data_IF_237874843156
#
_entry.id   IF_237874843156
#
_cell.length_a   1.000
_cell.length_b   1.000
_cell.length_c   1.000
_cell.angle_alpha   90.00
_cell.angle_beta   90.00
_cell.angle_gamma   90.00
#
_symmetry.space_group_name_H-M   'P 1'
#
loop_
_entity.id
_entity.type
_entity.pdbx_description
1 polymer ?
#
# COMPACT_ATOMS: atom_id res chain seq x y z
N UNK A 1 -23.26 10.85 4.62
CA UNK A 1 -23.14 9.83 4.95
C UNK A 1 -21.87 10.02 5.41
N UNK A 2 -21.27 9.90 6.60
CA UNK A 2 -20.04 9.35 7.04
C UNK A 2 -19.47 8.76 6.41
N UNK A 3 -18.01 8.78 5.62
CA UNK A 3 -17.07 8.06 4.81
C UNK A 3 -16.64 7.31 5.74
N UNK A 4 -17.13 5.90 5.98
CA UNK A 4 -16.65 5.03 6.73
C UNK A 4 -14.49 4.94 6.26
N UNK A 5 -13.82 4.91 7.31
CA UNK A 5 -12.28 4.88 7.11
C UNK A 5 -11.97 3.78 7.93
N UNK A 6 -11.00 3.06 7.46
CA UNK A 6 -9.98 1.89 8.25
C UNK A 6 -9.05 2.74 9.27
N UNK A 7 -9.13 1.66 10.11
CA UNK A 7 -8.28 2.38 11.24
C UNK A 7 -6.39 3.06 10.56
N UNK A 8 -6.44 2.16 9.99
CA UNK A 8 -4.86 1.90 8.93
C UNK A 8 -5.04 3.21 8.57
N UNK A 9 -5.85 3.52 7.90
CA UNK A 9 -5.89 5.06 6.96
C UNK A 9 -5.72 6.07 7.96
N UNK A 10 -6.33 6.28 8.70
CA UNK A 10 -5.96 7.24 9.65
C UNK A 10 -4.58 7.38 10.86
N UNK A 11 -4.43 6.03 10.96
CA UNK A 11 -2.79 5.87 11.34
C UNK A 11 -2.07 7.08 10.65
N UNK A 12 -1.97 5.99 8.86
CA UNK A 12 -0.86 6.67 7.91
C UNK A 12 -1.07 8.37 7.56
N UNK A 13 -2.45 8.82 7.96
CA UNK A 13 -2.79 10.69 7.36
C UNK A 13 -1.80 10.90 9.05
N UNK A 14 -2.37 10.36 10.33
CA UNK A 14 -0.94 10.87 11.58
C UNK A 14 0.09 10.91 11.48
N UNK A 15 1.11 10.03 10.81
CA UNK A 15 2.30 9.83 10.89
C UNK A 15 3.02 10.65 9.77
N UNK A 16 2.36 10.88 8.71
CA UNK A 16 2.83 11.65 6.99
C UNK A 16 2.56 12.90 8.20
N UNK A 17 1.17 13.57 8.54
CA UNK A 17 1.24 14.73 9.25
C UNK A 17 1.93 14.95 9.95
N UNK A 18 2.80 14.16 11.22
CA UNK A 18 3.78 14.25 11.86
C UNK A 18 4.93 14.39 11.82
N UNK A 19 5.08 13.92 10.41
CA UNK A 19 6.52 14.20 9.76
C UNK A 19 6.73 15.72 9.44
N UNK A 20 6.02 15.98 8.36
CA UNK A 20 5.20 17.08 7.88
C UNK A 20 5.44 18.52 8.88
N UNK A 21 4.57 18.35 10.14
CA UNK A 21 4.79 19.18 10.89
C UNK A 21 6.12 18.87 11.83
N UNK A 22 6.91 18.20 12.11
CA UNK A 22 8.23 18.42 12.19
C UNK A 22 9.08 19.13 11.38
N UNK A 23 9.25 18.54 9.48
CA UNK A 23 9.41 19.29 9.04
C UNK A 23 9.33 21.08 8.67
N UNK A 24 8.13 21.60 8.94
CA UNK A 24 7.65 22.49 9.50
C UNK A 24 9.01 23.16 10.34
N UNK A 25 8.30 22.77 11.43
CA UNK A 25 9.50 23.46 12.78
C UNK A 25 10.94 23.41 12.11
N UNK A 26 11.64 22.38 11.63
CA UNK A 26 13.29 22.63 10.95
C UNK A 26 13.04 23.68 10.17
N UNK A 27 12.69 24.39 9.44
CA UNK A 27 12.55 24.79 8.27
C UNK A 27 12.61 26.34 9.15
N UNK A 28 11.34 26.26 10.35
CA UNK A 28 11.43 27.77 11.03
C UNK A 28 12.92 27.62 11.81
N UNK A 29 13.09 26.88 12.16
CA UNK A 29 14.26 26.74 13.04
C UNK A 29 16.02 26.78 12.31
N UNK A 30 15.99 26.17 11.45
CA UNK A 30 17.28 26.65 10.61
C UNK A 30 17.49 28.07 10.58
N UNK A 31 17.03 29.06 9.86
CA UNK A 31 17.29 30.21 9.61
C UNK A 31 17.52 31.00 10.66
N UNK A 32 17.11 30.60 12.28
CA UNK A 32 17.02 30.94 13.68
C UNK A 32 18.83 30.52 13.68
N UNK A 33 18.60 29.97 13.58
CA UNK A 33 20.22 28.83 13.62
C UNK A 33 21.20 29.66 12.94
N UNK A 34 20.79 29.78 11.76
CA UNK A 34 22.04 30.65 11.04
C UNK A 34 22.19 32.10 11.21
N UNK A 35 21.24 32.87 11.48
CA UNK A 35 21.18 34.23 12.06
C UNK A 35 22.18 33.91 13.59
N UNK A 36 21.87 33.10 14.68
CA UNK A 36 22.86 33.06 15.65
C UNK A 36 23.88 32.58 15.58
N UNK A 37 24.41 31.77 14.51
CA UNK A 37 26.02 31.64 13.99
C UNK A 37 26.28 32.80 13.53
N UNK A 38 25.69 33.77 12.83
CA UNK A 38 26.42 35.27 12.51
C UNK A 38 26.77 36.02 13.74
N UNK A 39 25.70 35.84 14.71
CA UNK A 39 25.81 36.82 15.57
C UNK A 39 27.11 35.96 16.66
N UNK A 40 27.23 34.91 16.88
CA UNK A 40 28.49 34.27 17.54
C UNK A 40 29.68 35.07 16.60
N UNK A 41 29.57 34.60 15.99
CA UNK A 41 31.02 35.06 14.39
C UNK A 41 31.51 36.91 14.75
N UNK A 42 30.43 37.61 15.20
CA UNK A 42 30.26 38.76 15.05
C UNK A 42 31.26 39.18 16.65
N UNK A 43 30.96 38.78 17.49
CA UNK A 43 31.49 38.08 18.62
C UNK A 43 29.83 39.33 19.46
N UNK A 44 29.18 39.23 19.53
CA UNK A 44 27.56 39.71 19.95
C UNK A 44 27.05 38.79 20.71
N UNK A 45 27.66 36.85 20.88
CA UNK A 45 27.36 36.23 21.17
C UNK A 45 27.63 35.24 21.79
N UNK A 46 27.95 34.08 22.30
CA UNK A 46 28.24 33.12 22.68
C UNK A 46 27.42 31.56 22.42
N UNK A 47 28.22 31.02 21.45
CA UNK A 47 27.70 29.43 20.55
C UNK A 47 26.32 28.88 21.84
N UNK A 48 25.33 28.83 21.99
CA UNK A 48 24.17 27.90 23.08
C UNK A 48 24.81 26.61 22.74
N UNK A 49 24.61 26.14 24.00
CA UNK A 49 24.89 24.39 23.81
C UNK A 49 23.78 23.87 23.32
N UNK A 50 23.87 22.64 22.78
CA UNK A 50 23.01 21.60 22.29
C UNK A 50 22.44 20.94 23.59
N UNK A 51 21.31 20.63 22.83
CA UNK A 51 20.31 19.94 24.50
C UNK A 51 20.70 18.10 24.34
N UNK A 52 20.53 17.68 23.46
CA UNK A 52 21.11 16.38 23.39
C UNK A 52 22.54 15.76 22.77
N UNK A 53 23.02 16.54 22.32
CA UNK A 53 24.61 16.27 21.40
C UNK A 53 25.59 17.05 22.85
N UNK A 54 26.49 16.47 22.39
CA UNK A 54 27.91 16.88 23.13
C UNK A 54 28.09 18.20 22.52
N UNK A 55 29.05 19.07 23.40
CA UNK A 55 29.60 20.51 23.03
C UNK A 55 30.55 20.66 21.71
N UNK A 56 30.73 19.81 20.88
CA UNK A 56 31.84 19.56 20.13
C UNK A 56 31.70 19.64 18.69
N UNK A 57 30.60 20.51 18.43
CA UNK A 57 30.04 21.05 16.94
C UNK A 57 30.82 22.18 16.99
N UNK A 58 31.81 22.71 16.08
CA UNK A 58 32.06 23.71 15.14
C UNK A 58 31.05 24.48 14.93
N UNK A 59 31.56 25.73 14.62
CA UNK A 59 30.44 26.87 14.17
C UNK A 59 30.47 27.09 12.52
N UNK A 60 31.85 25.55 12.45
CA UNK A 60 31.76 25.71 10.77
C UNK A 60 31.22 24.73 10.54
N UNK A 61 31.19 23.70 11.38
CA UNK A 61 30.21 22.42 10.87
C UNK A 61 29.11 22.34 11.02
N UNK A 62 28.46 23.78 11.62
CA UNK A 62 26.97 23.73 11.60
C UNK A 62 27.24 24.55 10.61
N UNK A 63 27.64 25.18 10.32
CA UNK A 63 27.25 26.53 9.06
C UNK A 63 26.87 25.43 7.59
N UNK A 64 27.80 24.25 7.30
CA UNK A 64 27.53 22.89 6.38
C UNK A 64 26.61 22.42 6.75
N UNK A 65 26.30 22.24 7.56
CA UNK A 65 24.64 21.96 8.06
C UNK A 65 23.61 22.75 7.31
N UNK A 66 23.45 23.84 8.09
CA UNK A 66 22.93 24.70 7.41
C UNK A 66 22.42 24.39 5.90
N UNK A 67 23.62 24.79 5.18
CA UNK A 67 23.04 24.66 3.79
C UNK A 67 22.98 23.22 3.31
N UNK A 68 23.19 22.30 3.31
CA UNK A 68 23.09 20.90 3.08
C UNK A 68 21.14 20.96 3.33
N UNK A 69 20.75 21.79 4.83
CA UNK A 69 19.40 20.95 5.42
C UNK A 69 18.57 20.97 4.45
N UNK A 70 18.25 21.08 3.65
CA UNK A 70 16.77 21.44 3.12
C UNK A 70 16.66 19.60 2.04
N UNK A 71 18.19 19.53 1.51
CA UNK A 71 18.36 18.00 0.53
C UNK A 71 17.86 17.08 1.98
N UNK A 72 18.70 17.34 2.89
CA UNK A 72 18.97 15.92 4.24
C UNK A 72 17.11 16.43 4.39
N UNK A 73 16.74 17.13 5.10
CA UNK A 73 15.42 17.36 5.10
C UNK A 73 14.25 16.35 4.17
N UNK A 74 14.14 16.78 2.90
CA UNK A 74 14.19 16.05 1.71
C UNK A 74 13.78 14.68 1.43
N UNK A 75 15.31 14.15 1.92
CA UNK A 75 15.68 12.61 1.70
C UNK A 75 15.15 12.15 2.97
N UNK A 76 15.26 12.78 4.37
CA UNK A 76 14.54 12.06 5.22
C UNK A 76 12.89 11.86 5.28
N UNK A 77 12.40 13.07 5.04
CA UNK A 77 11.18 13.04 4.30
C UNK A 77 10.24 11.92 3.32
N UNK A 78 11.49 11.69 2.23
CA UNK A 78 11.09 10.82 1.23
C UNK A 78 10.94 9.45 1.92
N UNK A 79 12.06 8.97 2.33
CA UNK A 79 12.61 7.72 3.53
C UNK A 79 11.16 7.39 4.07
N UNK A 80 10.66 8.66 5.11
CA UNK A 80 9.50 8.40 5.64
C UNK A 80 8.09 8.43 5.28
N UNK A 81 7.67 9.14 4.53
CA UNK A 81 6.73 8.91 3.64
C UNK A 81 6.19 7.57 2.17
N UNK A 82 7.69 6.94 2.30
CA UNK A 82 7.60 5.81 1.49
C UNK A 82 7.16 4.71 2.07
N UNK A 83 7.86 4.56 4.06
CA UNK A 83 7.79 3.77 4.31
C UNK A 83 6.11 3.87 5.01
N UNK A 84 6.00 4.71 5.60
CA UNK A 84 4.74 4.61 6.01
C UNK A 84 3.33 4.51 5.16
N UNK A 85 3.89 4.69 4.22
CA UNK A 85 2.90 3.93 3.13
C UNK A 85 2.88 2.61 2.74
N UNK A 86 4.10 2.20 2.78
CA UNK A 86 4.14 0.61 2.77
C UNK A 86 3.69 -0.02 3.84
N UNK A 87 4.07 0.44 5.09
CA UNK A 87 3.17 0.06 6.68
C UNK A 87 2.00 0.18 6.35
N UNK A 88 1.11 1.07 5.98
CA UNK A 88 -0.22 1.37 5.63
C UNK A 88 -0.99 -0.48 4.56
N UNK A 89 -0.50 -0.33 3.83
CA UNK A 89 -0.62 -1.30 2.84
C UNK A 89 -1.14 -2.49 3.69
N UNK A 90 0.34 -2.96 4.68
CA UNK A 90 0.36 -4.01 4.96
C UNK A 90 -0.81 -3.85 5.97
N UNK A 91 -0.88 -2.75 6.81
CA UNK A 91 -1.99 -3.20 8.42
C UNK A 91 -3.20 -2.74 7.52
N UNK A 92 -3.60 -2.15 6.51
CA UNK A 92 -4.85 -1.80 5.77
C UNK A 92 -5.39 -3.88 5.26
N UNK A 93 -4.49 -4.27 4.72
CA UNK A 93 -4.92 -5.91 4.13
C UNK A 93 -5.17 -6.51 5.64
N UNK A 94 -4.22 -6.57 6.93
CA UNK A 94 -4.05 -7.12 7.88
C UNK A 94 -5.64 -6.94 8.52
N UNK A 95 -6.10 -5.43 8.54
CA UNK A 95 -7.54 -5.08 8.90
C UNK A 95 -8.44 -5.62 8.74
N UNK A 96 -8.66 -6.21 6.88
CA UNK A 96 -9.68 -6.42 6.19
C UNK A 96 -9.40 -7.63 6.74
N UNK A 97 -8.56 -8.90 7.08
CA UNK A 97 -8.19 -10.02 7.12
C UNK A 97 -8.76 -10.35 9.20
N UNK A 98 -8.37 -9.60 9.77
CA UNK A 98 -9.14 -9.50 11.26
C UNK A 98 -10.67 -9.10 11.04
N UNK A 99 -11.52 -8.18 10.30
CA UNK A 99 -12.50 -8.22 10.28
C UNK A 99 -13.65 -9.57 9.54
N UNK A 100 -12.86 -10.21 8.88
CA UNK A 100 -13.26 -11.29 8.93
C UNK A 100 -12.93 -12.61 9.78
N UNK A 101 -12.86 -12.16 10.82
CA UNK A 101 -12.14 -13.09 12.21
C UNK A 101 -10.70 -13.34 12.10
N UNK A 102 -9.84 -13.07 11.22
CA UNK A 102 -8.48 -13.27 10.86
C UNK A 102 -8.55 -13.94 9.75
N UNK A 103 -6.39 -14.08 9.75
CA UNK A 103 -6.15 -14.86 8.62
C UNK A 103 -7.19 -16.50 8.80
N UNK A 104 -6.68 -16.84 9.55
CA UNK A 104 -6.93 -19.05 9.62
C UNK A 104 -8.41 -18.53 9.18
N UNK A 105 -9.25 -18.17 10.09
CA UNK A 105 -10.77 -17.47 9.69
C UNK A 105 -11.88 -17.75 8.60
N UNK A 106 -10.42 -16.30 7.80
CA UNK A 106 -10.66 -16.01 6.28
C UNK A 106 -10.25 -17.27 5.60
N UNK A 107 -9.43 -18.00 6.00
CA UNK A 107 -8.72 -18.84 4.80
C UNK A 107 -9.74 -20.26 5.17
N UNK A 108 -9.93 -20.35 6.07
CA UNK A 108 -10.86 -21.50 6.19
C UNK A 108 -12.69 -21.51 5.99
N UNK A 109 -13.17 -20.10 6.23
CA UNK A 109 -14.17 -19.94 5.21
C UNK A 109 -14.14 -20.04 3.51
N UNK A 110 -12.74 -19.65 3.30
CA UNK A 110 -12.42 -19.46 1.66
C UNK A 110 -12.34 -21.45 1.14
N UNK A 111 -11.98 -22.22 2.07
CA UNK A 111 -11.98 -23.89 2.08
C UNK A 111 -13.00 -24.03 1.95
N UNK A 112 -13.91 -23.80 3.40
CA UNK A 112 -15.60 -24.51 3.06
C UNK A 112 -15.98 -24.11 2.13
N UNK A 113 -16.09 -23.00 1.62
CA UNK A 113 -16.86 -22.44 0.50
C UNK A 113 -16.53 -23.31 -0.57
N UNK A 114 -15.52 -23.97 -0.99
CA UNK A 114 -14.64 -24.55 -1.75
C UNK A 114 -14.96 -26.65 -1.75
N UNK A 115 -15.10 -27.00 -0.40
CA UNK A 115 -15.46 -27.86 -0.09
C UNK A 115 -17.42 -28.18 0.04
N UNK A 116 -18.17 -27.20 0.44
CA UNK A 116 -19.39 -27.31 0.39
C UNK A 116 -20.62 -27.64 -0.32
N UNK A 117 -19.59 -27.35 -1.50
CA UNK A 117 -20.18 -27.28 -2.84
C UNK A 117 -19.75 -28.41 -3.90
N UNK A 118 -18.89 -29.49 -3.60
CA UNK A 118 -18.04 -30.80 -4.44
C UNK A 118 -19.55 -31.47 -4.42
N UNK A 119 -20.95 -31.07 -4.45
CA UNK A 119 -21.91 -32.22 -4.52
C UNK A 119 -22.80 -31.71 -5.23
N UNK A 120 -22.31 -31.63 -6.60
CA UNK A 120 -23.01 -31.02 -8.18
C UNK A 120 -23.88 -32.55 -7.88
N UNK A 121 -25.11 -32.57 -7.59
CA UNK A 121 -25.85 -33.40 -8.71
C UNK A 121 -25.47 -33.76 -10.04
N UNK A 122 -24.47 -35.02 -10.01
CA UNK A 122 -24.42 -35.81 -11.73
C UNK A 122 -25.62 -36.07 -12.82
N UNK A 123 -26.33 -35.34 -12.97
CA UNK A 123 -27.36 -34.88 -13.81
C UNK A 123 -26.95 -35.34 -15.16
N UNK A 124 -27.64 -35.91 -15.73
CA UNK A 124 -27.49 -36.24 -17.42
C UNK A 124 -27.15 -34.68 -18.07
N UNK A 125 -28.04 -33.89 -17.66
CA UNK A 125 -27.28 -32.66 -18.34
C UNK A 125 -25.92 -31.51 -17.96
N UNK A 126 -25.57 -32.10 -17.08
CA UNK A 126 -24.17 -31.53 -16.01
C UNK A 126 -23.52 -32.46 -16.86
N UNK A 127 -23.31 -33.43 -16.95
CA UNK A 127 -22.26 -34.61 -17.65
C UNK A 127 -22.09 -34.06 -19.42
N UNK A 128 -23.33 -34.01 -19.91
CA UNK A 128 -23.48 -33.21 -21.49
C UNK A 128 -22.75 -32.05 -21.44
N UNK A 129 -22.64 -31.39 -20.41
CA UNK A 129 -22.63 -29.65 -20.19
C UNK A 129 -21.11 -29.40 -20.20
N UNK A 130 -20.50 -30.36 -19.55
CA UNK A 130 -18.83 -30.58 -18.90
C UNK A 130 -18.23 -31.54 -20.23
N UNK A 131 -18.88 -32.76 -20.77
CA UNK A 131 -18.54 -32.92 -21.87
C UNK A 131 -18.57 -31.85 -23.24
N UNK A 132 -18.85 -31.48 -23.61
CA UNK A 132 -19.17 -30.08 -24.92
C UNK A 132 -18.28 -28.96 -24.20
N UNK A 133 -18.28 -28.56 -22.92
CA UNK A 133 -16.90 -27.21 -22.26
C UNK A 133 -15.79 -27.82 -22.31
N UNK A 134 -15.43 -29.36 -22.36
CA UNK A 134 -14.51 -29.93 -22.74
C UNK A 134 -13.58 -29.64 -23.57
N UNK A 135 -14.44 -28.99 -24.90
CA UNK A 135 -13.75 -29.62 -26.29
C UNK A 135 -12.60 -28.36 -26.34
N UNK A 136 -11.93 -27.93 -27.24
CA UNK A 136 -10.98 -26.68 -27.90
C UNK A 136 -12.21 -25.77 -28.29
N UNK A 137 -12.10 -24.31 -27.66
CA UNK A 137 -13.06 -23.36 -27.65
C UNK A 137 -13.57 -23.32 -29.13
N UNK A 138 -14.33 -23.28 -30.24
CA UNK A 138 -14.34 -23.02 -31.53
C UNK A 138 -15.08 -21.74 -31.36
N UNK A 139 -14.73 -20.50 -32.59
CA UNK A 139 -15.17 -19.29 -32.89
C UNK A 139 -17.04 -18.93 -32.23
N UNK A 140 -17.39 -19.79 -32.16
CA UNK A 140 -18.48 -19.74 -31.79
C UNK A 140 -19.08 -20.12 -30.73
N UNK A 141 -18.39 -18.47 -29.63
CA UNK A 141 -18.92 -18.36 -27.98
C UNK A 141 -20.46 -19.16 -27.94
N UNK A 142 -21.08 -17.85 -28.35
CA UNK A 142 -22.32 -18.37 -27.82
C UNK A 142 -23.45 -19.46 -27.55
N UNK A 143 -22.34 -20.75 -28.46
CA UNK A 143 -23.08 -21.89 -28.31
C UNK A 143 -22.14 -22.51 -27.07
N UNK A 144 -21.45 -22.21 -26.23
CA UNK A 144 -21.06 -22.59 -25.26
C UNK A 144 -21.62 -21.77 -23.80
N UNK A 145 -21.63 -20.42 -23.72
CA UNK A 145 -22.64 -20.18 -22.58
C UNK A 145 -23.53 -20.73 -22.42
N UNK A 146 -24.97 -21.28 -23.15
CA UNK A 146 -26.06 -22.46 -22.45
C UNK A 146 -25.06 -23.04 -21.67
N UNK A 147 -24.21 -23.95 -22.08
CA UNK A 147 -23.78 -25.03 -21.04
C UNK A 147 -22.82 -24.42 -19.86
N UNK A 148 -22.39 -23.07 -19.87
CA UNK A 148 -21.94 -22.85 -18.96
C UNK A 148 -23.13 -21.99 -17.80
N UNK A 149 -24.21 -21.56 -18.54
CA UNK A 149 -25.86 -21.63 -17.55
C UNK A 149 -25.79 -22.84 -16.84
N UNK A 150 -25.99 -24.13 -17.35
CA UNK A 150 -26.67 -25.29 -16.81
C UNK A 150 -25.71 -25.69 -15.69
N UNK A 151 -24.41 -25.65 -16.45
CA UNK A 151 -23.24 -25.47 -15.17
C UNK A 151 -23.72 -24.71 -13.89
N UNK A 152 -23.82 -23.30 -13.97
CA UNK A 152 -24.04 -22.50 -12.87
C UNK A 152 -25.54 -23.24 -12.46
N UNK A 153 -26.28 -23.43 -12.69
CA UNK A 153 -27.67 -23.69 -12.13
C UNK A 153 -27.62 -24.85 -10.79
N UNK A 154 -26.69 -25.47 -11.57
CA UNK A 154 -26.75 -26.82 -10.85
C UNK A 154 -25.27 -26.79 -9.87
N UNK A 155 -24.61 -25.53 -9.47
CA UNK A 155 -24.09 -25.04 -8.36
C UNK A 155 -22.74 -25.52 -9.00
N UNK A 156 -22.25 -25.95 -9.68
CA UNK A 156 -20.86 -25.95 -10.99
C UNK A 156 -20.20 -24.76 -10.29
N UNK A 157 -18.59 -24.93 -9.63
CA UNK A 157 -18.09 -23.71 -9.93
C UNK A 157 -16.88 -24.13 -10.67
N UNK A 158 -16.90 -23.00 -11.74
CA UNK A 158 -15.37 -23.06 -12.64
C UNK A 158 -14.23 -22.95 -11.76
N UNK A 159 -13.15 -23.39 -12.76
CA UNK A 159 -11.78 -23.32 -12.29
C UNK A 159 -11.31 -21.76 -11.33
N UNK A 160 -12.08 -21.04 -12.05
CA UNK A 160 -11.90 -19.66 -11.42
C UNK A 160 -12.05 -19.49 -10.07
N UNK A 161 -13.18 -20.04 -9.68
CA UNK A 161 -13.89 -20.06 -8.38
C UNK A 161 -13.29 -21.07 -7.49
N UNK A 162 -13.09 -22.65 -8.18
CA UNK A 162 -11.96 -23.38 -7.74
C UNK A 162 -10.62 -22.87 -7.05
N UNK A 163 -10.24 -21.86 -7.66
CA UNK A 163 -8.87 -21.48 -7.68
C UNK A 163 -8.59 -20.18 -6.22
N UNK A 164 -9.75 -19.76 -5.69
CA UNK A 164 -10.01 -19.04 -4.99
C UNK A 164 -9.41 -19.28 -3.53
N UNK A 165 -10.13 -20.13 -3.14
CA UNK A 165 -8.96 -20.86 -1.76
C UNK A 165 -7.95 -20.75 -2.18
N UNK A 166 -7.20 -20.87 -2.85
CA UNK A 166 -5.48 -20.52 -3.32
C UNK A 166 -4.91 -19.36 -3.57
N UNK A 167 -5.91 -18.79 -4.18
CA UNK A 167 -5.90 -17.16 -4.07
C UNK A 167 -5.69 -16.47 -2.96
N UNK A 168 -6.69 -17.05 -1.77
CA UNK A 168 -6.94 -16.55 -0.36
C UNK A 168 -5.89 -17.44 0.86
N UNK A 169 -5.07 -18.51 0.14
CA UNK A 169 -3.97 -18.25 0.98
C UNK A 169 -2.96 -18.20 0.20
N UNK A 170 -2.26 -17.85 -1.09
CA UNK A 170 -1.22 -16.88 -1.28
C UNK A 170 -1.53 -15.76 -1.04
N UNK A 171 -2.47 -15.13 -0.88
CA UNK A 171 -2.55 -13.41 -0.25
C UNK A 171 -2.26 -13.37 1.04
N UNK A 172 -2.86 -14.48 2.45
CA UNK A 172 -2.14 -14.49 3.30
C UNK A 172 -0.88 -14.50 3.62
N UNK A 173 0.22 -15.58 2.48
CA UNK A 173 1.38 -16.04 2.90
C UNK A 173 2.26 -15.03 2.25
N UNK A 174 2.38 -14.40 1.37
CA UNK A 174 2.59 -12.92 0.57
C UNK A 174 2.38 -11.87 1.62
N UNK A 175 1.36 -11.51 2.24
CA UNK A 175 1.22 -10.16 2.99
C UNK A 175 2.49 -10.24 3.73
N UNK A 176 3.03 -11.45 4.18
CA UNK A 176 4.06 -11.28 5.79
C UNK A 176 5.32 -10.54 4.93
N UNK A 177 5.60 -11.06 3.42
CA UNK A 177 6.44 -10.65 3.11
C UNK A 177 7.09 -9.77 2.00
N UNK A 178 5.37 -9.09 1.70
CA UNK A 178 5.33 -7.96 1.13
C UNK A 178 6.67 -7.17 1.23
N UNK A 179 7.55 -6.60 -0.02
CA UNK A 179 8.37 -5.70 -0.74
C UNK A 179 7.66 -4.78 -1.21
N UNK A 180 8.52 -3.49 -1.25
CA UNK A 180 7.56 -2.27 -2.02
C UNK A 180 7.22 -2.50 -3.52
N UNK A 181 8.03 -3.57 -3.90
CA UNK A 181 8.19 -3.84 -5.34
C UNK A 181 6.51 -4.74 -5.47
N UNK A 182 6.09 -5.66 -4.93
CA UNK A 182 5.04 -6.36 -4.98
C UNK A 182 3.67 -5.80 -4.83
N UNK A 183 3.98 -4.72 -4.38
CA UNK A 183 2.82 -3.66 -3.81
C UNK A 183 1.56 -3.33 -5.00
N UNK A 184 2.16 -2.67 -6.32
CA UNK A 184 1.09 -2.52 -7.36
C UNK A 184 0.52 -3.76 -7.69
N UNK A 185 0.98 -5.32 -8.11
CA UNK A 185 0.74 -6.19 -8.02
C UNK A 185 -0.69 -6.73 -7.27
N UNK A 186 -0.14 -6.77 -5.77
CA UNK A 186 -0.74 -6.75 -5.08
C UNK A 186 -2.23 -6.19 -5.17
N UNK A 187 -2.26 -5.06 -5.38
CA UNK A 187 -3.37 -4.03 -5.51
C UNK A 187 -4.16 -4.68 -6.40
N UNK A 188 -3.70 -4.19 -7.55
CA UNK A 188 -4.14 -4.41 -9.21
C UNK A 188 -4.94 -5.99 -9.02
N UNK A 189 -4.20 -7.17 -8.75
CA UNK A 189 -4.57 -8.36 -9.13
C UNK A 189 -4.85 -9.68 -8.37
N UNK A 190 -4.29 -8.99 -6.62
CA UNK A 190 -4.71 -9.67 -5.69
C UNK A 190 -5.99 -8.51 -4.78
N UNK A 191 -6.55 -7.87 -5.00
CA UNK A 191 -7.48 -7.12 -4.59
C UNK A 191 -8.17 -6.14 -5.54
N UNK A 192 -7.38 -6.47 -6.60
CA UNK A 192 -8.75 -5.67 -7.81
C UNK A 192 -9.00 -3.86 -7.70
N UNK A 193 -7.44 -3.52 -7.06
CA UNK A 193 -7.87 -2.03 -7.48
C UNK A 193 -7.59 -1.14 -8.82
N UNK A 194 -8.15 -0.35 -9.01
CA UNK A 194 -7.93 -0.38 -10.20
C UNK A 194 -6.39 0.89 -10.35
N UNK A 195 -5.57 0.39 -10.83
CA UNK A 195 -3.80 1.19 -11.42
C UNK A 195 -3.66 1.10 -12.64
N UNK A 196 -3.57 2.40 -12.83
CA UNK A 196 -2.92 2.17 -14.28
C UNK A 196 -1.80 2.42 -14.60
N UNK A 197 -1.20 2.35 -15.92
CA UNK A 197 0.51 2.04 -15.97
C UNK A 197 1.34 3.40 -15.87
N UNK A 198 0.53 4.64 -15.46
CA UNK A 198 1.29 5.72 -15.32
C UNK A 198 1.01 5.87 -13.95
N UNK A 199 0.27 5.13 -13.29
CA UNK A 199 0.84 5.46 -11.75
C UNK A 199 1.30 4.19 -11.30
N UNK A 200 1.40 3.33 -11.86
CA UNK A 200 3.20 2.04 -11.67
C UNK A 200 4.06 3.17 -11.70
N UNK A 201 3.99 3.30 -13.25
CA UNK A 201 5.63 4.21 -13.41
C UNK A 201 5.98 4.86 -12.32
N UNK A 202 5.34 5.87 -11.75
CA UNK A 202 5.38 6.99 -10.76
C UNK A 202 5.56 6.28 -9.09
N UNK A 203 4.85 5.25 -9.09
CA UNK A 203 5.26 4.60 -7.75
C UNK A 203 7.15 4.02 -7.86
N UNK A 204 6.97 3.41 -9.53
CA UNK A 204 8.83 2.89 -9.36
C UNK A 204 9.31 4.01 -9.66
N UNK A 205 8.74 4.98 -9.81
CA UNK A 205 10.24 6.35 -9.91
C UNK A 205 10.17 6.68 -8.45
N UNK A 206 9.60 6.95 -8.00
CA UNK A 206 9.55 7.22 -6.39
C UNK A 206 10.05 5.71 -5.50
N UNK A 207 10.09 4.52 -5.85
CA UNK A 207 10.67 3.82 -5.10
C UNK A 207 12.44 3.82 -5.37
N UNK A 208 12.36 3.90 -6.74
CA UNK A 208 13.92 4.06 -7.26
C UNK A 208 14.58 5.53 -6.33
N UNK A 209 14.16 6.62 -6.20
CA UNK A 209 14.14 7.45 -6.02
C UNK A 209 15.01 7.38 -4.48
N UNK A 210 13.64 6.65 -3.93
CA UNK A 210 13.74 6.40 -2.58
C UNK A 210 15.11 5.43 -2.27
N UNK A 211 15.53 4.48 -3.25
CA UNK A 211 16.22 3.39 -2.74
C UNK A 211 17.44 4.07 -3.00
N UNK A 212 17.58 4.72 -4.15
CA UNK A 212 18.72 5.73 -4.18
C UNK A 212 19.53 6.64 -2.88
N UNK A 213 18.52 7.28 -2.20
CA UNK A 213 18.51 8.01 -1.15
C UNK A 213 18.78 7.42 -0.35
N UNK A 214 18.16 5.68 0.30
CA UNK A 214 18.74 4.94 1.28
C UNK A 214 19.98 4.58 1.26
N UNK A 215 20.91 4.57 -0.32
CA UNK A 215 21.94 3.84 -0.43
C UNK A 215 22.95 4.81 -0.54
N UNK A 216 22.55 6.25 -0.17
CA UNK A 216 23.46 7.49 -0.39
C UNK A 216 23.97 7.62 -1.42
N UNK A 217 23.38 7.76 -2.54
CA UNK A 217 23.44 7.89 -3.70
C UNK A 217 22.99 9.63 -4.07
N UNK A 218 23.74 10.56 -4.03
CA UNK A 218 23.36 11.76 -4.39
C UNK A 218 21.79 11.81 -5.27
N UNK A 219 21.19 12.68 -4.87
CA UNK A 219 19.25 12.40 -5.82
C UNK A 219 19.42 13.87 -5.64
N UNK A 220 18.66 14.72 -6.34
CA UNK A 220 18.56 15.69 -6.51
C UNK A 220 16.88 15.83 -5.83
N UNK A 221 16.67 16.09 -4.52
CA UNK A 221 15.33 15.91 -4.08
C UNK A 221 15.27 17.14 -3.43
N UNK A 222 14.67 17.59 -3.41
CA UNK A 222 13.88 19.24 -3.24
C UNK A 222 12.04 18.88 -2.39
N UNK A 223 11.59 20.00 -1.83
CA UNK A 223 10.72 19.66 -0.57
C UNK A 223 9.67 19.46 -1.69
N UNK A 224 9.33 20.12 -3.26
CA UNK A 224 8.31 19.99 -4.10
C UNK A 224 8.34 18.74 -4.34
N UNK A 225 9.65 18.04 -4.96
CA UNK A 225 9.26 16.44 -5.01
C UNK A 225 8.79 15.65 -3.95
N UNK A 226 9.18 16.33 -2.64
CA UNK A 226 8.63 15.42 -1.53
C UNK A 226 6.68 15.67 -1.65
N UNK A 227 6.72 17.13 -1.83
CA UNK A 227 4.94 17.26 -1.89
C UNK A 227 4.38 16.46 -3.26
N UNK A 228 5.08 16.21 -4.30
CA UNK A 228 4.34 15.19 -5.38
C UNK A 228 4.24 13.96 -5.01
N UNK A 229 5.24 13.43 -4.75
CA UNK A 229 5.22 11.87 -3.81
C UNK A 229 4.40 12.11 -3.04
N UNK A 230 4.22 13.15 -1.54
CA UNK A 230 3.50 12.48 -0.59
C UNK A 230 1.72 12.83 -1.05
N UNK A 231 1.30 13.77 -2.33
CA UNK A 231 0.22 13.95 -3.09
C UNK A 231 -0.22 12.39 -3.62
N UNK A 232 0.63 12.17 -4.33
CA UNK A 232 0.50 11.03 -4.83
C UNK A 232 0.14 9.39 -4.14
N UNK A 233 0.98 9.52 -3.27
CA UNK A 233 0.92 8.48 -2.11
C UNK A 233 -0.91 8.58 -1.26
N UNK A 234 -1.20 9.86 -0.90
CA UNK A 234 -2.37 10.43 -0.36
C UNK A 234 -3.52 10.03 -0.97
N UNK A 235 -3.57 10.53 -2.38
CA UNK A 235 -4.74 9.66 -3.26
C UNK A 235 -4.68 8.18 -3.12
N UNK A 236 -3.76 7.70 -3.56
CA UNK A 236 -3.76 6.21 -3.73
C UNK A 236 -4.28 5.65 -2.31
N UNK A 237 -3.80 6.26 -1.02
CA UNK A 237 -4.24 5.23 -0.01
C UNK A 237 -5.89 5.89 0.32
N UNK A 238 -6.41 7.01 -0.23
CA UNK A 238 -7.39 7.42 0.01
C UNK A 238 -8.42 6.38 -1.05
N UNK A 239 -8.19 6.25 -2.22
CA UNK A 239 -8.78 5.19 -3.16
C UNK A 239 -8.60 3.89 -2.78
N UNK A 240 -7.89 3.52 -2.32
CA UNK A 240 -7.61 1.82 -1.65
C UNK A 240 -8.58 1.97 -0.46
N UNK A 241 -8.03 2.84 0.54
CA UNK A 241 -9.30 2.86 1.81
C UNK A 241 -10.75 2.36 0.94
N UNK A 242 -11.15 3.41 0.14
CA UNK A 242 -12.57 3.41 -0.20
C UNK A 242 -12.73 2.18 -1.20
N UNK A 243 -11.73 1.64 -1.93
CA UNK A 243 -12.09 0.40 -2.18
C UNK A 243 -12.39 -0.72 -1.53
N UNK A 244 -11.47 -0.76 -0.41
CA UNK A 244 -11.70 -1.97 0.60
C UNK A 244 -13.02 -1.70 1.40
N UNK A 245 -13.38 -0.84 1.81
CA UNK A 245 -14.42 -0.80 2.44
C UNK A 245 -15.69 -0.86 1.65
N UNK A 246 -15.72 -0.93 0.75
CA UNK A 246 -16.93 -1.12 -0.39
C UNK A 246 -17.10 -2.69 -0.86
N UNK A 247 -15.59 -3.32 -1.52
CA UNK A 247 -15.98 -4.23 -1.52
C UNK A 247 -15.45 -5.72 -0.68
N UNK A 248 -14.85 -5.48 0.47
CA UNK A 248 -14.02 -6.45 1.55
C UNK A 248 -14.22 -6.25 2.73
N UNK A 249 -14.81 -5.26 3.43
CA UNK A 249 -15.34 -4.71 4.59
C UNK A 249 -16.71 -5.20 4.50
N UNK A 250 -17.14 -6.11 4.36
CA UNK A 250 -18.95 -7.18 4.71
C UNK A 250 -19.08 -8.18 4.74
N UNK A 251 -19.58 -8.19 5.71
CA UNK A 251 -19.72 -9.53 6.38
C UNK A 251 -20.07 -10.83 5.91
N UNK A 252 -19.54 -11.76 5.33
CA UNK A 252 -19.42 -12.51 4.42
C UNK A 252 -20.32 -13.79 5.09
N UNK A 253 -20.31 -13.91 6.75
CA UNK A 253 -20.29 -14.83 7.27
C UNK A 253 -21.76 -15.37 7.69
N UNK A 254 -22.69 -14.97 6.81
CA UNK A 254 -24.10 -15.17 6.85
C UNK A 254 -24.78 -15.44 5.47
N UNK A 255 -23.89 -15.54 4.47
CA UNK A 255 -24.52 -15.01 2.92
C UNK A 255 -25.00 -16.24 2.53
N UNK A 256 -24.55 -17.42 3.61
CA UNK A 256 -24.66 -18.93 3.31
C UNK A 256 -25.59 -19.58 4.59
#
# INVERSE_FOLDING_TARGET
MATQKTKSLERHKAAVQGAFDFAVTICYSIPQLSQHLAEVESGKTALQQPHYFAPQNSTVFLKDNVVEFENRLSTYLLLSIFSFFESYIKSVVTEMLEFHGGADAFLALAEKRDRTLTGVSETADVLEAKKKLRKDVSSKYAKYQKYSKVLRAHGYRFPSERLSSYGARMLISELKKLKAAGIPDLLEHGLSVRITSMEKTKFNDIKKCRNNAAHGTPTAIDLSYIRDANEFFRDWSFRIDSHLIEHFFVVGKYAY
#
